data_IF_638382696292
#
_entry.id   IF_638382696292
#
_cell.length_a   1.000
_cell.length_b   1.000
_cell.length_c   1.000
_cell.angle_alpha   90.00
_cell.angle_beta   90.00
_cell.angle_gamma   90.00
#
_symmetry.space_group_name_H-M   'P 1'
#
loop_
_entity.id
_entity.type
_entity.pdbx_description
1 polymer ?
#
# COMPACT_ATOMS: atom_id res chain seq x y z
N UNK A 1 7.96 -29.94 5.04
CA UNK A 1 8.67 -28.42 5.12
C UNK A 1 7.37 -28.02 6.25
N UNK A 2 7.43 -26.79 6.78
CA UNK A 2 6.84 -27.22 8.11
C UNK A 2 5.60 -26.03 7.89
N UNK A 3 4.36 -26.69 8.34
CA UNK A 3 3.02 -26.03 9.13
C UNK A 3 3.05 -24.35 9.78
N UNK A 4 4.45 -24.63 10.19
CA UNK A 4 4.95 -23.43 10.90
C UNK A 4 5.07 -22.29 10.03
N UNK A 5 6.07 -22.27 9.22
CA UNK A 5 6.10 -20.92 7.95
C UNK A 5 4.96 -20.09 7.57
N UNK A 6 4.36 -21.16 6.80
CA UNK A 6 2.94 -21.05 6.23
C UNK A 6 2.31 -20.05 7.47
N UNK A 7 2.29 -20.46 8.51
CA UNK A 7 1.63 -19.78 9.93
C UNK A 7 1.99 -18.50 10.05
N UNK A 8 2.83 -18.70 9.84
CA UNK A 8 3.88 -17.47 10.51
C UNK A 8 4.09 -16.52 8.84
N UNK A 9 3.94 -16.62 7.68
CA UNK A 9 3.36 -16.10 6.94
C UNK A 9 2.44 -15.03 6.85
N UNK A 10 1.05 -16.28 7.09
CA UNK A 10 -0.27 -15.71 6.64
C UNK A 10 -0.21 -14.03 8.30
N UNK A 11 0.43 -14.85 9.68
CA UNK A 11 0.75 -13.80 10.67
C UNK A 11 1.58 -12.25 10.30
N UNK A 12 2.31 -12.55 9.62
CA UNK A 12 3.31 -11.36 8.96
C UNK A 12 1.99 -11.01 7.95
N UNK A 13 1.45 -11.37 7.19
CA UNK A 13 0.83 -11.05 6.36
C UNK A 13 -0.66 -9.92 6.52
N UNK A 14 -0.69 -10.55 8.13
CA UNK A 14 -1.92 -9.72 9.15
C UNK A 14 -1.35 -8.47 9.33
N UNK A 15 0.04 -8.08 9.68
CA UNK A 15 0.33 -7.22 10.51
C UNK A 15 0.87 -5.94 9.42
N UNK A 16 1.39 -6.91 7.89
CA UNK A 16 1.88 -5.65 6.88
C UNK A 16 0.91 -5.32 6.54
N UNK A 17 -0.47 -6.05 6.04
CA UNK A 17 -1.83 -5.46 5.49
C UNK A 17 -2.48 -4.60 6.26
N UNK A 18 -2.89 -4.55 7.79
CA UNK A 18 -3.32 -3.48 8.85
C UNK A 18 -2.46 -2.22 8.99
N UNK A 19 -1.08 -2.16 8.62
CA UNK A 19 0.14 -1.26 8.47
C UNK A 19 0.13 -0.33 7.09
N UNK A 20 0.03 -1.38 5.62
CA UNK A 20 -0.49 -0.96 4.58
C UNK A 20 -1.85 -0.43 4.54
N UNK A 21 -2.86 -0.49 4.96
CA UNK A 21 -3.73 0.08 5.07
C UNK A 21 -4.00 1.24 5.81
N UNK A 22 -3.39 1.86 6.98
CA UNK A 22 -3.31 2.74 7.62
C UNK A 22 -2.22 3.45 6.93
N UNK A 23 -1.55 3.60 6.27
CA UNK A 23 -0.41 4.12 5.60
C UNK A 23 -1.25 4.50 4.62
N UNK A 24 -1.29 3.74 3.26
CA UNK A 24 -2.53 4.17 2.03
C UNK A 24 -3.39 5.19 2.85
N UNK A 25 -4.25 4.77 3.59
CA UNK A 25 -5.51 5.71 4.32
C UNK A 25 -4.85 6.95 4.18
N UNK A 26 -3.54 7.21 5.48
CA UNK A 26 -3.49 8.29 5.56
C UNK A 26 -2.84 9.03 4.27
N UNK A 27 -2.05 9.00 3.54
CA UNK A 27 -1.74 9.33 1.93
C UNK A 27 -2.58 9.72 1.45
N UNK A 28 -3.93 8.83 1.06
CA UNK A 28 -5.20 8.98 0.58
C UNK A 28 -5.95 10.91 1.57
N UNK A 29 -6.05 10.77 2.54
CA UNK A 29 -6.44 11.71 3.52
C UNK A 29 -5.15 12.99 3.09
N UNK A 30 -4.10 12.74 3.30
CA UNK A 30 -3.28 13.66 2.81
C UNK A 30 -3.22 14.56 1.76
N UNK A 31 -3.34 13.99 0.82
CA UNK A 31 -3.99 14.34 -0.97
C UNK A 31 -5.32 14.95 -0.77
N UNK A 32 -5.87 15.06 -0.07
CA UNK A 32 -6.95 16.13 0.03
C UNK A 32 -6.87 16.90 0.88
N UNK A 33 -6.21 17.30 1.58
CA UNK A 33 -5.78 18.41 2.43
C UNK A 33 -4.56 19.35 1.86
N UNK A 34 -5.30 20.63 1.84
CA UNK A 34 -4.51 21.42 1.05
C UNK A 34 -4.11 22.02 2.59
N UNK A 35 -2.35 22.67 1.51
CA UNK A 35 -1.22 23.07 2.44
C UNK A 35 -0.48 22.01 3.16
N UNK A 36 -1.22 21.58 4.46
CA UNK A 36 -0.41 20.65 5.38
C UNK A 36 -0.62 18.92 4.87
N UNK A 37 -1.25 18.60 3.73
CA UNK A 37 -1.42 17.26 3.24
C UNK A 37 0.08 16.69 3.60
N UNK A 38 0.99 16.87 2.77
CA UNK A 38 2.20 16.56 2.99
C UNK A 38 2.69 15.37 4.08
N UNK A 39 2.66 16.62 5.63
CA UNK A 39 3.01 16.19 6.71
C UNK A 39 2.05 14.40 7.12
N UNK A 40 1.00 14.16 6.50
CA UNK A 40 0.04 13.30 6.78
C UNK A 40 0.53 12.03 5.79
N UNK A 41 0.53 12.73 4.73
CA UNK A 41 1.40 11.68 3.47
C UNK A 41 2.59 11.10 3.94
N UNK A 42 3.28 11.99 4.62
CA UNK A 42 5.12 11.88 4.73
C UNK A 42 4.92 11.05 6.41
N UNK A 43 4.09 10.74 7.13
CA UNK A 43 3.36 10.17 7.73
C UNK A 43 3.14 9.18 7.96
N UNK A 44 1.93 8.62 6.85
CA UNK A 44 2.04 7.33 5.66
C UNK A 44 2.90 6.86 5.49
N UNK A 45 4.02 7.62 4.24
CA UNK A 45 5.33 6.81 4.00
C UNK A 45 5.91 5.95 5.07
N UNK A 46 6.41 6.94 5.85
CA UNK A 46 6.85 6.57 7.28
C UNK A 46 6.71 5.66 8.09
N UNK A 47 4.89 5.52 8.10
CA UNK A 47 4.91 4.11 8.84
C UNK A 47 4.53 2.82 7.78
N UNK A 48 4.36 2.81 6.61
CA UNK A 48 4.41 2.30 5.56
C UNK A 48 6.32 1.54 5.62
N UNK A 49 7.21 2.28 5.32
CA UNK A 49 8.60 2.14 5.72
C UNK A 49 9.18 1.04 6.65
N UNK A 50 8.40 2.23 7.81
CA UNK A 50 8.82 1.12 9.35
C UNK A 50 8.28 0.36 10.12
N UNK A 51 7.36 0.11 9.46
CA UNK A 51 5.52 -1.40 9.99
C UNK A 51 5.15 -2.43 8.77
N UNK A 52 4.75 -1.24 7.73
CA UNK A 52 4.32 -2.79 6.93
C UNK A 52 4.94 -3.05 6.36
N UNK A 53 6.52 -2.49 5.31
CA UNK A 53 7.60 -3.24 4.33
C UNK A 53 7.65 -3.75 4.56
N UNK A 54 8.41 -4.68 5.89
CA UNK A 54 9.42 -5.78 6.29
C UNK A 54 8.32 -6.81 6.18
N UNK A 55 7.31 -6.96 6.76
CA UNK A 55 6.29 -7.81 7.24
C UNK A 55 5.49 -8.43 5.71
N UNK A 56 5.40 -7.23 5.06
CA UNK A 56 4.74 -7.51 3.52
C UNK A 56 5.61 -7.97 2.96
N UNK A 57 7.22 -8.16 2.67
CA UNK A 57 7.97 -8.25 2.31
C UNK A 57 8.24 -10.25 2.39
N UNK A 58 8.22 -10.13 3.87
CA UNK A 58 8.70 -11.69 4.19
C UNK A 58 7.59 -12.40 3.68
N UNK A 59 5.97 -12.06 4.25
CA UNK A 59 4.93 -12.82 3.96
C UNK A 59 4.48 -13.42 3.00
N UNK A 60 4.75 -12.34 1.56
CA UNK A 60 4.85 -12.40 0.69
C UNK A 60 5.63 -13.55 0.10
N UNK A 61 6.92 -13.34 0.62
CA UNK A 61 7.93 -14.25 0.36
C UNK A 61 8.07 -15.67 0.51
N UNK A 62 7.67 -15.62 2.06
CA UNK A 62 7.24 -17.26 2.25
C UNK A 62 5.88 -17.59 1.24
N UNK A 63 5.12 -16.45 1.80
CA UNK A 63 3.20 -16.94 0.82
C UNK A 63 4.27 -18.11 -0.85
N UNK A 64 4.94 -17.36 -1.34
CA UNK A 64 5.62 -18.10 -2.63
C UNK A 64 6.89 -19.11 -2.29
N UNK A 65 7.39 -19.08 -1.44
CA UNK A 65 7.91 -20.51 -1.22
C UNK A 65 7.60 -21.36 -1.10
N UNK A 66 5.97 -21.15 -0.82
CA UNK A 66 5.63 -22.81 -0.17
C UNK A 66 4.68 -22.85 -1.12
N UNK A 67 4.69 -22.29 -2.51
CA UNK A 67 4.19 -22.20 -3.58
C UNK A 67 2.74 -21.93 -3.92
N UNK A 68 2.30 -21.06 -2.89
CA UNK A 68 1.18 -20.20 -2.80
C UNK A 68 1.13 -19.13 -3.59
N UNK A 69 1.83 -18.84 -3.93
CA UNK A 69 2.22 -18.05 -5.29
C UNK A 69 3.28 -18.09 -6.47
N UNK A 70 3.02 -17.89 -7.80
CA UNK A 70 3.90 -17.62 -8.84
C UNK A 70 4.43 -16.31 -8.93
N UNK A 71 3.58 -15.30 -8.59
CA UNK A 71 3.80 -13.48 -8.87
C UNK A 71 4.91 -13.74 -7.73
N UNK A 72 6.49 -12.78 -7.87
CA UNK A 72 6.93 -12.09 -7.54
C UNK A 72 6.44 -10.49 -7.00
N UNK A 73 5.43 -10.29 -5.82
CA UNK A 73 4.76 -9.03 -5.45
C UNK A 73 6.44 -8.78 -4.20
N UNK A 74 7.04 -9.29 -3.45
CA UNK A 74 7.77 -9.00 -2.50
C UNK A 74 8.97 -8.22 -2.87
N UNK A 75 9.28 -8.33 -3.96
CA UNK A 75 9.90 -7.56 -4.77
C UNK A 75 9.59 -6.03 -5.00
N UNK A 76 8.18 -5.92 -5.15
CA UNK A 76 7.83 -4.48 -5.21
C UNK A 76 7.30 -3.78 -4.20
N UNK A 77 6.95 -4.39 -3.16
CA UNK A 77 6.47 -3.60 -1.62
C UNK A 77 7.47 -2.60 -1.51
N UNK A 78 8.93 -2.27 -1.29
CA UNK A 78 10.06 -1.78 -1.70
C UNK A 78 9.95 -0.50 -2.33
N UNK A 79 9.12 -0.34 -3.61
CA UNK A 79 9.21 1.14 -3.82
C UNK A 79 7.69 1.42 -3.06
N UNK A 80 6.79 0.77 -2.95
CA UNK A 80 5.75 2.02 -2.62
C UNK A 80 6.21 2.79 -1.22
N UNK A 81 6.94 2.90 -0.27
CA UNK A 81 7.44 4.38 0.25
C UNK A 81 8.18 5.23 -0.57
N UNK A 82 9.01 5.11 -1.33
CA UNK A 82 9.51 5.97 -2.37
C UNK A 82 8.75 6.41 -3.57
N UNK A 83 7.58 6.03 -3.79
CA UNK A 83 6.54 6.41 -4.27
C UNK A 83 5.85 7.44 -3.39
N UNK A 84 5.58 7.08 -2.44
CA UNK A 84 4.71 7.46 -1.34
C UNK A 84 5.37 9.11 -0.86
N UNK A 85 6.71 8.69 -1.05
CA UNK A 85 7.83 10.24 -0.15
C UNK A 85 7.67 11.31 -1.50
N UNK A 86 7.53 11.03 -3.29
CA UNK A 86 6.93 11.32 -4.23
C UNK A 86 5.73 12.34 -4.25
N UNK A 87 4.90 11.58 -3.84
CA UNK A 87 3.27 11.91 -3.53
C UNK A 87 3.34 13.50 -2.25
N UNK A 88 4.26 12.72 -1.21
CA UNK A 88 4.90 13.80 -0.04
C UNK A 88 5.44 14.72 -0.58
N UNK A 89 6.65 15.06 -1.78
CA UNK A 89 7.24 15.87 -2.39
C UNK A 89 6.58 16.79 -2.84
N UNK A 90 5.56 16.18 -3.87
CA UNK A 90 4.71 17.20 -4.82
C UNK A 90 3.34 17.94 -4.41
N UNK A 91 3.20 17.11 -2.90
CA UNK A 91 2.50 17.78 -1.67
C UNK A 91 2.92 19.40 -1.81
N UNK A 92 4.16 18.85 -0.94
CA UNK A 92 5.13 20.09 -0.19
C UNK A 92 5.38 21.72 -1.23
N UNK A 93 5.75 20.91 -2.46
CA UNK A 93 5.59 21.97 -3.73
C UNK A 93 4.00 23.04 -4.05
N UNK A 94 2.94 22.10 -4.18
CA UNK A 94 1.90 22.65 -4.73
C UNK A 94 1.56 23.58 -2.95
N UNK A 95 2.43 23.15 -1.59
CA UNK A 95 1.76 24.07 -0.69
C UNK A 95 2.89 25.22 -0.37
N UNK A 96 3.52 24.70 -1.18
CA UNK A 96 4.66 26.11 -1.39
C UNK A 96 4.04 27.26 -1.95
N UNK A 97 3.74 26.71 -2.91
CA UNK A 97 3.12 27.70 -4.39
C UNK A 97 2.04 28.71 -3.71
N UNK A 98 0.66 27.17 -2.77
CA UNK A 98 0.26 27.91 -1.82
C UNK A 98 0.03 29.46 -1.17
N UNK A 99 1.30 29.13 -0.48
CA UNK A 99 1.83 30.22 0.65
C UNK A 99 2.76 31.51 -0.45
N UNK A 100 3.13 30.79 -1.59
CA UNK A 100 3.60 32.35 -2.38
C UNK A 100 2.13 33.13 -2.68
N UNK A 101 1.53 32.26 -3.34
CA UNK A 101 0.43 33.43 -3.52
C UNK A 101 -0.45 34.12 -2.70
N UNK A 102 -0.62 33.38 -1.77
CA UNK A 102 -0.92 34.22 -0.10
C UNK A 102 -0.08 35.76 0.28
N UNK A 103 1.23 35.17 0.04
CA UNK A 103 1.93 36.09 0.14
C UNK A 103 1.76 37.49 -1.02
N UNK A 104 0.88 37.47 -1.63
CA UNK A 104 0.45 38.91 -2.18
C UNK A 104 1.72 39.13 -3.14
N UNK A 105 2.42 38.53 -3.52
CA UNK A 105 3.51 39.27 -4.28
C UNK A 105 3.21 40.09 -5.83
N UNK A 106 3.44 41.28 -5.32
CA UNK A 106 2.73 41.80 -6.61
C UNK A 106 3.68 41.65 -7.90
N UNK A 107 2.93 41.43 -8.90
CA UNK A 107 3.27 41.45 -10.62
C UNK A 107 2.91 40.60 -11.34
N UNK A 108 2.66 40.54 -12.71
CA UNK A 108 2.30 39.03 -13.89
C UNK A 108 3.69 37.92 -13.78
N UNK A 109 4.75 38.49 -13.66
CA UNK A 109 6.32 37.49 -13.21
C UNK A 109 6.01 36.74 -11.97
N UNK A 110 5.51 37.05 -11.14
CA UNK A 110 5.01 36.37 -9.73
C UNK A 110 4.05 35.21 -9.96
N UNK A 111 2.77 35.70 -10.81
CA UNK A 111 1.84 34.98 -10.62
C UNK A 111 2.14 34.06 -11.96
N UNK A 112 3.36 34.16 -12.97
CA UNK A 112 3.16 33.28 -14.01
C UNK A 112 4.17 32.07 -13.11
N UNK A 113 5.49 32.59 -12.11
CA UNK A 113 5.96 31.61 -11.23
C UNK A 113 5.65 30.81 -10.47
N UNK A 114 4.32 31.01 -9.57
CA UNK A 114 3.90 30.22 -8.47
C UNK A 114 2.62 29.69 -9.35
N UNK A 115 1.53 29.63 -10.72
CA UNK A 115 1.69 29.03 -11.20
C UNK A 115 2.38 27.38 -11.95
N UNK A 116 3.79 28.00 -12.45
CA UNK A 116 4.62 27.26 -12.70
C UNK A 116 5.25 26.02 -11.28
N UNK A 117 5.20 26.68 -10.17
CA UNK A 117 5.78 25.86 -8.94
C UNK A 117 4.68 24.94 -9.19
N UNK A 118 3.30 25.50 -8.79
CA UNK A 118 2.30 24.65 -8.78
C UNK A 118 2.10 23.75 -9.40
N UNK A 119 2.07 23.31 -11.43
CA UNK A 119 2.02 22.14 -11.47
C UNK A 119 2.99 21.65 -11.58
N UNK A 120 4.38 21.76 -11.41
CA UNK A 120 5.72 20.97 -10.91
C UNK A 120 5.09 19.76 -9.56
N UNK A 121 4.39 20.52 -8.88
CA UNK A 121 4.07 19.86 -7.70
C UNK A 121 3.06 19.18 -8.06
N UNK A 122 1.67 19.17 -8.52
CA UNK A 122 1.22 18.11 -9.31
C UNK A 122 1.95 17.31 -10.48
N UNK A 123 2.41 17.54 -10.96
CA UNK A 123 3.23 16.31 -11.62
C UNK A 123 4.16 15.45 -11.29
N UNK A 124 4.96 16.03 -9.92
CA UNK A 124 5.78 15.00 -8.71
C UNK A 124 4.83 14.11 -8.29
N UNK A 125 3.74 14.81 -7.53
CA UNK A 125 2.52 14.37 -7.15
C UNK A 125 2.40 12.86 -7.77
N UNK A 126 1.33 13.28 -9.27
CA UNK A 126 1.12 12.24 -10.05
C UNK A 126 1.71 11.01 -10.51
N UNK A 127 3.20 11.57 -10.33
CA UNK A 127 4.26 10.36 -11.03
C UNK A 127 4.18 9.68 -9.67
N UNK A 128 4.25 10.20 -8.60
CA UNK A 128 4.25 9.33 -7.33
C UNK A 128 3.18 8.37 -7.28
N UNK A 129 1.90 8.84 -7.62
CA UNK A 129 0.83 7.89 -7.38
C UNK A 129 0.90 6.46 -8.68
N UNK A 130 1.50 7.37 -9.83
CA UNK A 130 1.75 6.24 -10.67
C UNK A 130 2.49 5.16 -10.31
N UNK A 131 3.37 5.69 -9.48
CA UNK A 131 4.61 4.86 -8.44
C UNK A 131 3.65 4.01 -7.68
N UNK A 132 2.99 4.38 -7.16
CA UNK A 132 2.33 3.49 -6.11
C UNK A 132 1.32 2.23 -6.63
N UNK A 133 0.33 2.75 -8.14
CA UNK A 133 -0.46 1.98 -8.75
C UNK A 133 1.02 0.61 -9.19
N UNK A 134 1.88 1.09 -9.75
CA UNK A 134 3.11 0.35 -10.40
C UNK A 134 3.13 -0.73 -9.27
N UNK A 135 3.98 -0.45 -8.12
CA UNK A 135 3.98 -0.92 -7.13
C UNK A 135 3.23 -1.86 -5.91
N UNK A 136 2.27 -1.31 -6.81
CA UNK A 136 0.52 -2.31 -5.95
C UNK A 136 0.24 -3.23 -6.89
N UNK A 137 0.38 -3.40 -7.82
CA UNK A 137 0.26 -4.06 -9.38
C UNK A 137 0.76 -5.86 -8.67
N UNK A 138 1.90 -5.97 -8.47
CA UNK A 138 2.76 -7.53 -8.20
C UNK A 138 2.25 -7.82 -6.84
N UNK A 139 1.93 -6.88 -5.48
CA UNK A 139 1.52 -7.60 -4.25
C UNK A 139 -0.27 -7.70 -4.86
N UNK A 140 -0.74 -6.95 -5.08
CA UNK A 140 -2.40 -7.86 -5.64
C UNK A 140 -2.15 -8.61 -6.54
N UNK A 141 -1.59 -9.05 -7.25
CA UNK A 141 -1.22 -10.37 -8.14
C UNK A 141 -1.24 -11.34 -7.24
N UNK A 142 -0.38 -11.34 -6.12
CA UNK A 142 0.42 -12.21 -5.43
C UNK A 142 -1.10 -12.63 -4.46
N UNK A 143 -1.45 -11.78 -3.97
CA UNK A 143 -2.19 -12.14 -2.75
C UNK A 143 -3.69 -12.71 -3.84
N UNK A 144 -4.15 -12.50 -5.04
CA UNK A 144 -5.28 -13.11 -5.97
C UNK A 144 -5.03 -14.52 -6.43
N UNK A 145 -3.38 -14.78 -6.26
CA UNK A 145 -3.00 -15.99 -6.94
C UNK A 145 -3.10 -17.28 -5.81
N UNK A 146 -2.97 -16.55 -4.39
CA UNK A 146 -3.27 -17.23 -2.70
C UNK A 146 -4.50 -17.38 -2.61
N UNK A 147 -5.14 -16.61 -2.93
CA UNK A 147 -7.19 -16.77 -2.87
C UNK A 147 -7.47 -17.85 -4.13
N UNK A 148 -6.57 -17.45 -5.09
CA UNK A 148 -7.35 -18.31 -6.21
C UNK A 148 -6.96 -19.93 -5.98
N UNK A 149 -5.74 -20.16 -5.15
CA UNK A 149 -5.10 -21.82 -4.94
C UNK A 149 -5.89 -22.20 -3.66
N UNK A 150 -6.35 -21.20 -2.76
CA UNK A 150 -7.12 -21.74 -1.29
C UNK A 150 -8.71 -21.57 -1.37
N UNK A 151 -8.64 -21.44 -2.62
CA UNK A 151 -10.23 -20.96 -3.43
C UNK A 151 -11.15 -20.05 -2.37
N UNK A 152 -10.72 -19.21 -2.26
CA UNK A 152 -11.19 -17.83 -1.07
C UNK A 152 -11.38 -16.86 -2.23
N UNK A 153 -12.60 -16.27 -2.08
CA UNK A 153 -13.15 -15.32 -2.75
C UNK A 153 -12.79 -14.14 -2.40
N UNK A 154 -13.04 -14.14 -0.61
CA UNK A 154 -12.37 -12.84 -0.15
C UNK A 154 -10.97 -12.31 -0.62
N UNK A 155 -10.26 -13.57 -0.11
CA UNK A 155 -8.94 -13.04 -0.56
C UNK A 155 -8.33 -12.95 -2.06
N UNK A 156 -9.43 -13.18 -3.13
CA UNK A 156 -9.34 -13.57 -4.58
C UNK A 156 -9.55 -11.46 -4.72
N UNK A 157 -10.57 -11.07 -4.19
CA UNK A 157 -11.24 -9.67 -4.64
C UNK A 157 -10.29 -8.81 -3.82
N UNK A 158 -9.82 -8.99 -2.47
CA UNK A 158 -8.53 -8.13 -2.03
C UNK A 158 -7.38 -8.13 -2.89
N UNK A 159 -6.95 -9.26 -3.52
CA UNK A 159 -5.93 -9.00 -4.29
C UNK A 159 -6.33 -7.91 -5.68
N UNK A 160 -7.69 -8.32 -5.99
CA UNK A 160 -8.19 -7.27 -7.13
C UNK A 160 -8.04 -5.54 -6.63
N UNK A 161 -8.47 -5.47 -5.97
CA UNK A 161 -8.57 -4.06 -5.15
C UNK A 161 -7.23 -3.22 -4.71
N UNK A 162 -6.41 -4.56 -3.90
CA UNK A 162 -4.95 -3.93 -4.06
C UNK A 162 -4.00 -2.97 -5.27
N UNK A 163 -4.83 -3.86 -6.71
CA UNK A 163 -3.85 -3.10 -7.48
C UNK A 163 -4.73 -1.63 -8.25
N UNK A 164 -5.62 -1.51 -7.69
CA UNK A 164 -6.61 0.16 -8.03
C UNK A 164 -6.05 1.11 -6.98
N UNK A 165 -5.28 2.29 -7.33
CA UNK A 165 -5.10 3.07 -6.22
C UNK A 165 -6.21 3.48 -5.88
N UNK A 166 -6.33 4.14 -4.66
CA UNK A 166 -7.54 4.10 -3.38
C UNK A 166 -7.66 3.38 -3.14
N UNK A 167 -8.98 1.99 -3.98
CA UNK A 167 -9.29 1.12 -3.78
C UNK A 167 -8.40 -0.32 -3.41
N UNK A 168 -7.24 0.47 -2.89
CA UNK A 168 -5.99 -0.58 -2.42
C UNK A 168 -6.32 -0.28 -0.78
N UNK A 169 -6.27 0.78 -0.30
CA UNK A 169 -7.24 0.82 0.85
C UNK A 169 -7.89 -0.48 1.54
N UNK A 170 -9.22 -0.74 0.76
CA UNK A 170 -10.09 -1.67 0.99
C UNK A 170 -9.93 -3.45 0.36
N UNK A 171 -8.38 -3.06 -0.53
CA UNK A 171 -7.73 -4.56 -0.41
C UNK A 171 -6.81 -5.09 0.63
N UNK A 172 -6.37 -3.87 1.53
CA UNK A 172 -5.28 -4.30 1.99
C UNK A 172 -6.30 -4.56 3.49
N UNK A 173 -7.06 -3.75 3.76
CA UNK A 173 -8.21 -4.25 5.14
C UNK A 173 -8.66 -6.26 4.84
N UNK A 174 -9.44 -5.64 3.68
CA UNK A 174 -9.80 -7.26 3.22
C UNK A 174 -8.68 -8.58 3.75
N UNK A 175 -7.44 -8.22 3.49
CA UNK A 175 -6.12 -9.19 3.41
C UNK A 175 -6.22 -9.18 4.52
N UNK A 176 -6.19 -8.20 5.92
CA UNK A 176 -6.49 -8.47 7.27
C UNK A 176 -7.30 -8.96 7.73
N UNK A 177 -8.58 -8.74 7.73
CA UNK A 177 -9.61 -9.83 7.79
C UNK A 177 -9.10 -11.43 7.48
N UNK A 178 -8.53 -11.80 6.58
CA UNK A 178 -8.79 -12.89 5.97
C UNK A 178 -7.16 -13.67 6.55
N UNK A 179 -6.45 -13.01 6.84
CA UNK A 179 -4.85 -13.35 7.39
C UNK A 179 -5.12 -14.04 8.77
N UNK A 180 -6.35 -14.02 9.50
CA UNK A 180 -6.89 -15.14 10.59
C UNK A 180 -7.18 -16.71 10.19
N UNK A 181 -8.27 -16.47 9.16
CA UNK A 181 -8.63 -17.78 8.62
C UNK A 181 -7.50 -18.50 7.66
N UNK A 182 -6.96 -17.71 7.09
CA UNK A 182 -5.53 -18.25 6.21
C UNK A 182 -4.72 -19.15 7.18
N UNK A 183 -4.03 -18.06 8.70
CA UNK A 183 -3.14 -18.49 9.48
C UNK A 183 -4.01 -20.28 9.86
N UNK A 184 -4.95 -20.38 10.32
CA UNK A 184 -5.75 -21.64 10.71
C UNK A 184 -5.60 -22.53 9.80
N UNK A 185 -6.14 -22.23 8.44
CA UNK A 185 -5.97 -22.99 7.35
C UNK A 185 -4.49 -23.75 6.92
N UNK A 186 -3.73 -22.69 6.60
CA UNK A 186 -2.16 -23.58 6.93
C UNK A 186 -1.28 -23.95 8.03
N UNK A 187 -2.04 -23.44 9.29
CA UNK A 187 -1.76 -23.90 10.70
C UNK A 187 -1.79 -25.52 11.17
N UNK A 188 -3.41 -25.58 10.05
CA UNK A 188 -4.20 -26.92 11.09
C UNK A 188 -5.09 -27.42 9.74
N UNK A 189 -4.47 -28.58 9.22
CA UNK A 189 -4.88 -29.38 7.99
C UNK A 189 -5.55 -30.27 8.49
N UNK A 190 -7.14 -29.96 9.39
CA UNK A 190 -7.54 -31.45 9.82
C UNK A 190 -8.52 -31.23 11.00
N UNK A 191 -9.25 -30.95 11.14
CA UNK A 191 -10.43 -30.90 11.77
C UNK A 191 -10.96 -32.29 11.19
N UNK A 192 -10.86 -33.31 11.62
CA UNK A 192 -11.35 -34.86 11.67
C UNK A 192 -13.39 -34.47 12.37
N UNK A 193 -13.99 -34.74 10.96
CA UNK A 193 -14.86 -34.73 11.51
C UNK A 193 -15.07 -36.15 12.31
N UNK A 194 -15.21 -35.89 13.76
CA UNK A 194 -15.61 -36.65 14.88
C UNK A 194 -16.52 -37.75 14.53
N UNK A 195 -16.25 -39.03 14.77
CA UNK A 195 -17.80 -39.93 14.38
C UNK A 195 -19.08 -39.05 15.29
N UNK A 196 -20.33 -39.19 14.34
CA UNK A 196 -21.49 -38.95 15.10
C UNK A 196 -22.12 -40.27 14.41
#
# INVERSE_FOLDING_TARGET
MSQGYAKAAAEQLKEGSLWAFISLLLAAIGAGIPVVGFLVTGVGAYLFLTRSRGSLEASLRDLRSSGLSQYDGSGWVRYVPYALGAVALGELIMAAAALMALASIPGPGALIAVIVVRELGYAVAALGWVGVLLASIFPGLEVYDVGSRLNDDLLRVAGILIIVPFADVVGWIITFVEADPLAQRLGGGGQQPGPS
#
